data_IF_009785460241
#
_entry.id   IF_009785460241
#
_cell.length_a   1.000
_cell.length_b   1.000
_cell.length_c   1.000
_cell.angle_alpha   90.00
_cell.angle_beta   90.00
_cell.angle_gamma   90.00
#
_symmetry.space_group_name_H-M   'P 1'
#
loop_
_entity.id
_entity.type
_entity.pdbx_description
1 polymer ?
#
# COMPACT_ATOMS: atom_id res chain seq x y z
N UNK A 1 -58.77 11.06 -40.11
CA UNK A 1 -58.03 10.95 -39.84
C UNK A 1 -56.44 11.27 -40.26
N UNK A 2 -55.41 12.38 -40.01
CA UNK A 2 -54.09 12.18 -40.13
C UNK A 2 -53.73 13.08 -39.03
N UNK A 3 -52.80 12.33 -37.95
CA UNK A 3 -52.06 13.08 -36.70
C UNK A 3 -50.82 14.20 -37.57
N UNK A 4 -51.33 15.07 -36.91
CA UNK A 4 -49.53 15.33 -35.84
C UNK A 4 -48.42 15.14 -36.05
N UNK A 5 -47.59 16.61 -36.33
CA UNK A 5 -46.62 16.86 -35.25
C UNK A 5 -46.00 17.64 -35.87
N UNK A 6 -45.92 18.68 -35.33
CA UNK A 6 -45.00 19.83 -35.11
C UNK A 6 -43.18 19.57 -34.85
N UNK A 7 -42.92 20.34 -35.61
CA UNK A 7 -40.95 20.06 -36.09
C UNK A 7 -40.58 21.22 -35.20
N UNK A 8 -40.22 21.90 -34.32
CA UNK A 8 -39.72 22.79 -33.44
C UNK A 8 -38.06 22.12 -33.55
N UNK A 9 -37.20 23.10 -34.17
CA UNK A 9 -35.67 23.19 -34.52
C UNK A 9 -35.38 23.80 -33.32
N UNK A 10 -34.24 23.45 -32.28
CA UNK A 10 -33.66 24.00 -31.47
C UNK A 10 -32.88 24.60 -31.59
N UNK A 11 -32.70 25.81 -31.31
CA UNK A 11 -31.07 26.72 -32.05
C UNK A 11 -30.48 26.42 -31.15
N UNK A 12 -29.32 25.97 -31.31
CA UNK A 12 -27.40 26.32 -30.99
C UNK A 12 -27.42 26.71 -29.24
N UNK A 13 -26.40 25.92 -28.91
CA UNK A 13 -25.51 26.43 -27.78
C UNK A 13 -24.12 26.33 -28.18
N UNK A 14 -23.85 27.79 -27.91
CA UNK A 14 -22.37 27.96 -27.95
C UNK A 14 -21.68 27.69 -27.64
N UNK A 15 -20.19 26.63 -27.51
CA UNK A 15 -19.09 27.23 -26.96
C UNK A 15 -18.80 27.76 -25.02
N UNK A 16 -18.51 26.43 -24.31
CA UNK A 16 -18.02 26.34 -23.51
C UNK A 16 -16.71 26.33 -23.94
N UNK A 17 -15.24 26.72 -24.30
CA UNK A 17 -13.93 26.40 -23.84
C UNK A 17 -13.82 26.13 -22.35
N UNK A 18 -13.71 25.29 -21.68
CA UNK A 18 -13.40 25.21 -20.57
C UNK A 18 -11.93 25.31 -20.52
N UNK A 19 -10.96 25.90 -19.65
CA UNK A 19 -9.38 25.49 -20.10
C UNK A 19 -9.24 24.05 -19.26
N UNK A 20 -8.96 23.37 -20.19
CA UNK A 20 -8.45 21.74 -19.90
C UNK A 20 -7.30 21.56 -19.10
N UNK A 21 -6.30 22.75 -19.09
CA UNK A 21 -5.08 23.13 -17.79
C UNK A 21 -4.60 22.57 -16.76
N UNK A 22 -6.07 21.78 -16.34
CA UNK A 22 -5.78 21.62 -14.60
C UNK A 22 -6.38 19.93 -14.64
N UNK A 23 -6.07 19.17 -15.24
CA UNK A 23 -6.78 17.76 -15.48
C UNK A 23 -5.73 16.85 -15.91
N UNK A 24 -4.81 16.88 -16.73
CA UNK A 24 -3.35 16.20 -16.42
C UNK A 24 -2.26 16.35 -15.66
N UNK A 25 -2.61 17.07 -14.31
CA UNK A 25 -1.70 16.84 -12.95
C UNK A 25 -2.40 16.58 -12.25
N UNK A 26 -3.46 16.29 -12.46
CA UNK A 26 -4.22 15.34 -11.26
C UNK A 26 -4.67 13.82 -11.76
N UNK A 27 -4.40 13.77 -13.00
CA UNK A 27 -4.62 12.27 -13.28
C UNK A 27 -3.35 11.33 -13.24
N UNK A 28 -2.23 11.84 -13.48
CA UNK A 28 -0.65 11.24 -13.15
C UNK A 28 -0.70 11.33 -11.83
N UNK A 29 -1.02 12.09 -10.61
CA UNK A 29 -1.11 12.46 -9.51
C UNK A 29 -1.72 11.17 -8.91
N UNK A 30 -2.92 10.88 -9.35
CA UNK A 30 -4.43 10.40 -9.00
C UNK A 30 -3.35 8.61 -8.97
N UNK A 31 -3.15 8.38 -10.52
CA UNK A 31 -2.94 7.47 -10.88
C UNK A 31 -1.61 6.88 -10.31
N UNK A 32 -0.37 7.19 -10.18
CA UNK A 32 0.51 6.96 -10.08
C UNK A 32 0.10 7.02 -8.26
N UNK A 33 -0.10 7.88 -7.78
CA UNK A 33 -0.27 7.63 -6.31
C UNK A 33 -0.70 6.14 -5.82
N UNK A 34 -1.93 5.93 -6.67
CA UNK A 34 -2.71 4.55 -6.59
C UNK A 34 -1.93 3.32 -6.86
N UNK A 35 -0.89 3.52 -7.69
CA UNK A 35 0.03 2.55 -7.95
C UNK A 35 0.74 2.44 -6.50
N UNK A 36 1.66 3.10 -6.02
CA UNK A 36 2.30 3.18 -5.12
C UNK A 36 1.35 2.86 -3.66
N UNK A 37 -0.02 3.27 -3.32
CA UNK A 37 -0.46 2.45 -2.58
C UNK A 37 -0.90 0.92 -2.57
N UNK A 38 -0.41 0.86 -4.01
CA UNK A 38 -1.23 -0.57 -4.24
C UNK A 38 0.26 -1.84 -3.73
N UNK A 39 1.77 -0.92 -4.21
CA UNK A 39 2.45 -1.43 -4.23
C UNK A 39 3.07 -1.49 -2.43
N UNK A 40 2.86 -0.55 -1.79
CA UNK A 40 3.07 -1.15 -0.61
C UNK A 40 2.37 -1.96 0.45
N UNK A 41 0.82 -2.26 -0.06
CA UNK A 41 -0.05 -3.82 0.00
C UNK A 41 0.73 -4.96 0.04
N UNK A 42 1.41 -4.78 -1.97
CA UNK A 42 1.75 -6.00 -2.51
C UNK A 42 2.76 -6.64 -1.52
N UNK A 43 3.86 -5.49 -1.35
CA UNK A 43 5.04 -5.79 -0.52
C UNK A 43 5.35 -6.48 1.16
N UNK A 44 3.92 -5.74 1.53
CA UNK A 44 3.61 -6.62 2.69
C UNK A 44 3.40 -7.50 2.96
N UNK A 45 2.61 -7.81 2.01
CA UNK A 45 1.61 -9.02 1.52
C UNK A 45 2.99 -10.00 1.48
N UNK A 46 3.72 -9.57 -0.08
CA UNK A 46 5.18 -10.49 0.08
C UNK A 46 5.88 -10.91 1.10
N UNK A 47 6.36 -9.79 1.80
CA UNK A 47 7.22 -9.51 3.64
C UNK A 47 6.25 -11.14 4.11
N UNK A 48 5.08 -10.57 4.65
CA UNK A 48 4.15 -11.40 5.01
C UNK A 48 3.99 -13.40 4.77
N UNK A 49 4.21 -13.13 3.30
CA UNK A 49 4.85 -14.62 2.37
C UNK A 49 6.06 -15.32 3.15
N UNK A 50 6.92 -14.36 2.87
CA UNK A 50 8.33 -14.51 3.13
C UNK A 50 8.53 -14.94 4.16
N UNK A 51 7.99 -14.22 5.24
CA UNK A 51 7.94 -14.75 6.96
C UNK A 51 7.79 -15.89 7.10
N UNK A 52 6.66 -16.50 6.30
CA UNK A 52 5.89 -17.95 6.50
C UNK A 52 6.74 -19.28 6.43
N UNK A 53 7.40 -18.75 4.93
CA UNK A 53 8.31 -19.70 4.44
C UNK A 53 9.62 -19.69 5.78
N UNK A 54 9.74 -18.73 6.18
CA UNK A 54 10.86 -18.34 7.19
C UNK A 54 10.44 -19.12 8.54
N UNK A 55 9.05 -19.30 8.83
CA UNK A 55 9.03 -19.74 10.11
C UNK A 55 8.81 -21.58 10.10
N UNK A 56 9.10 -21.46 8.67
CA UNK A 56 8.89 -23.02 8.42
C UNK A 56 10.26 -23.35 8.54
N UNK A 57 11.41 -22.84 8.04
CA UNK A 57 12.34 -23.39 7.82
C UNK A 57 13.70 -23.06 9.02
N UNK A 58 12.62 -22.35 10.49
CA UNK A 58 13.28 -22.71 11.93
C UNK A 58 12.51 -22.71 12.62
N UNK A 59 11.74 -24.03 12.09
CA UNK A 59 10.58 -24.93 12.97
C UNK A 59 11.66 -25.60 13.96
N UNK A 60 11.50 -25.64 15.49
CA UNK A 60 12.20 -26.29 16.72
C UNK A 60 13.04 -25.14 17.29
N UNK A 61 13.17 -23.80 16.97
CA UNK A 61 14.06 -23.05 17.46
C UNK A 61 13.33 -21.74 18.34
N UNK A 62 13.07 -21.95 19.45
CA UNK A 62 12.27 -20.74 20.16
C UNK A 62 12.37 -19.74 20.00
N UNK A 63 13.60 -19.15 20.10
CA UNK A 63 14.41 -17.75 19.61
C UNK A 63 13.82 -17.45 18.45
N UNK A 64 14.14 -18.01 17.44
CA UNK A 64 14.16 -17.88 16.13
C UNK A 64 12.43 -17.72 16.03
N UNK A 65 11.26 -18.40 16.02
CA UNK A 65 9.95 -18.62 16.60
C UNK A 65 9.68 -17.68 17.13
N UNK A 66 9.98 -16.75 18.31
CA UNK A 66 9.73 -15.30 19.41
C UNK A 66 10.10 -14.18 17.84
N UNK A 67 10.91 -14.31 17.35
CA UNK A 67 11.36 -13.21 16.32
C UNK A 67 10.39 -13.54 15.01
N UNK A 68 10.32 -14.56 14.18
CA UNK A 68 8.87 -14.34 13.46
C UNK A 68 8.09 -14.21 13.96
N UNK A 69 6.88 -14.27 15.07
CA UNK A 69 6.48 -13.71 15.75
C UNK A 69 5.79 -12.27 15.88
N UNK A 70 7.22 -11.69 16.57
CA UNK A 70 7.16 -10.67 16.36
C UNK A 70 7.58 -9.87 15.05
N UNK A 71 8.10 -10.28 14.38
CA UNK A 71 7.89 -9.64 12.58
C UNK A 71 6.76 -9.96 12.09
N UNK A 72 5.63 -10.94 12.27
CA UNK A 72 4.76 -11.10 11.86
C UNK A 72 3.64 -9.90 12.26
N UNK A 73 3.73 -9.52 13.29
CA UNK A 73 2.96 -8.98 14.75
C UNK A 73 3.28 -7.54 13.81
N UNK A 74 4.47 -7.12 13.53
CA UNK A 74 5.01 -5.77 12.74
C UNK A 74 4.22 -5.69 11.54
N UNK A 75 4.27 -6.83 10.58
CA UNK A 75 3.73 -6.75 9.54
C UNK A 75 2.21 -6.32 9.55
N UNK A 76 1.73 -7.78 10.46
CA UNK A 76 0.04 -6.95 10.68
C UNK A 76 -0.95 -5.72 11.40
N UNK A 77 0.39 -5.22 12.23
CA UNK A 77 0.23 -3.68 13.08
C UNK A 77 0.22 -2.70 11.09
N UNK A 78 1.27 -3.00 9.87
CA UNK A 78 1.51 -2.11 9.37
C UNK A 78 -0.12 -2.29 7.94
N UNK A 79 -0.47 -3.60 8.06
CA UNK A 79 -1.60 -4.11 7.11
C UNK A 79 -3.02 -3.30 7.67
N UNK A 80 -3.25 -3.43 9.51
CA UNK A 80 -4.35 -2.96 9.54
C UNK A 80 -4.86 -1.39 10.18
N UNK A 81 -2.93 -0.72 10.43
CA UNK A 81 -2.86 1.08 9.90
C UNK A 81 -3.52 1.32 8.24
N UNK A 82 -2.88 0.65 6.90
CA UNK A 82 -3.09 0.70 5.67
C UNK A 82 -4.90 0.58 5.97
N UNK A 83 -5.28 -0.74 6.66
CA UNK A 83 -6.66 -0.91 6.29
C UNK A 83 -7.55 0.52 6.48
N UNK A 84 -6.88 0.75 7.82
CA UNK A 84 -7.97 2.04 8.64
C UNK A 84 -7.63 3.08 7.55
N UNK A 85 -6.70 3.76 7.01
CA UNK A 85 -6.56 4.71 5.65
C UNK A 85 -7.07 4.78 5.14
N UNK A 86 -7.39 3.58 3.97
CA UNK A 86 -8.07 3.39 3.17
C UNK A 86 -9.43 3.08 3.38
N UNK A 87 -10.23 3.28 4.21
CA UNK A 87 -11.44 2.97 5.03
C UNK A 87 -11.68 4.40 5.11
N UNK A 88 -10.87 5.52 6.06
CA UNK A 88 -10.86 6.28 5.99
C UNK A 88 -11.24 7.18 4.61
N UNK A 89 -10.31 6.80 3.27
CA UNK A 89 -10.55 7.78 2.71
C UNK A 89 -11.61 7.26 1.47
N UNK A 90 -12.14 6.00 1.65
CA UNK A 90 -13.13 5.78 1.08
C UNK A 90 -14.32 6.39 1.76
N UNK A 91 -14.74 6.67 2.87
CA UNK A 91 -15.85 7.36 3.31
C UNK A 91 -15.53 8.71 3.30
N UNK A 92 -14.54 9.02 2.71
CA UNK A 92 -14.45 10.76 2.35
C UNK A 92 -14.18 11.53 3.39
N UNK A 93 -13.26 10.30 4.13
CA UNK A 93 -12.66 11.16 5.60
C UNK A 93 -11.32 11.46 5.09
N UNK A 94 -10.25 12.14 6.20
CA UNK A 94 -8.96 12.24 6.25
C UNK A 94 -8.50 11.52 6.99
N UNK A 95 -7.61 10.73 6.12
CA UNK A 95 -6.64 9.20 7.38
C UNK A 95 -6.24 10.12 8.07
N UNK A 96 -6.05 9.35 9.71
CA UNK A 96 -5.51 9.85 10.82
C UNK A 96 -4.16 10.03 10.71
N UNK A 97 -3.38 10.94 10.76
CA UNK A 97 -1.77 10.76 10.98
C UNK A 97 -0.81 9.74 11.37
N UNK A 98 -1.87 9.71 12.51
CA UNK A 98 -0.95 8.26 13.52
C UNK A 98 -1.37 7.10 12.60
N UNK A 99 -2.63 6.54 11.86
CA UNK A 99 -2.38 5.35 11.12
C UNK A 99 -0.65 4.81 10.12
N UNK A 100 -0.44 6.91 9.40
CA UNK A 100 0.99 6.67 8.77
C UNK A 100 2.36 6.18 9.41
N UNK A 101 2.15 7.03 11.22
CA UNK A 101 2.98 6.21 12.03
C UNK A 101 3.52 4.84 12.41
N UNK A 102 1.59 4.47 12.62
CA UNK A 102 1.60 2.87 12.71
C UNK A 102 2.05 1.94 11.72
N UNK A 103 2.04 2.55 10.28
CA UNK A 103 2.49 2.17 9.33
C UNK A 103 4.35 1.98 9.11
N UNK A 104 4.65 2.63 9.45
CA UNK A 104 5.98 3.08 9.67
C UNK A 104 6.91 2.34 10.86
N UNK A 105 6.01 2.45 12.05
CA UNK A 105 6.42 1.61 13.18
C UNK A 105 6.60 0.19 13.29
N UNK A 106 5.35 0.18 12.54
CA UNK A 106 5.24 -1.73 12.17
C UNK A 106 5.64 -2.10 10.95
N UNK A 107 6.84 -1.60 10.27
CA UNK A 107 7.63 -1.97 9.55
C UNK A 107 9.32 -1.81 10.02
N UNK A 108 9.24 -1.00 11.31
CA UNK A 108 10.50 -1.13 11.97
C UNK A 108 10.48 -2.28 12.56
N UNK A 109 9.77 -2.60 13.48
CA UNK A 109 9.18 -3.60 14.44
C UNK A 109 9.62 -5.08 13.85
N UNK A 110 9.19 -4.72 12.75
CA UNK A 110 9.30 -6.22 11.41
C UNK A 110 10.82 -6.79 11.48
N UNK A 111 11.49 -5.28 11.12
CA UNK A 111 12.63 -4.82 10.57
C UNK A 111 13.65 -5.39 12.08
N UNK A 112 13.33 -5.06 12.91
CA UNK A 112 14.08 -5.12 14.06
C UNK A 112 13.76 -6.63 15.21
N UNK A 113 12.86 -7.12 14.46
CA UNK A 113 12.86 -8.31 14.70
C UNK A 113 13.39 -9.81 14.20
N UNK A 114 13.76 -9.20 12.72
CA UNK A 114 13.83 -10.46 12.15
C UNK A 114 15.67 -9.75 12.20
N UNK A 115 16.04 -8.80 12.29
CA UNK A 115 17.53 -8.76 12.02
C UNK A 115 18.00 -9.63 13.44
N UNK A 116 17.33 -9.96 14.57
CA UNK A 116 17.70 -10.93 15.67
C UNK A 116 17.90 -12.61 15.41
N UNK A 117 17.28 -12.76 13.89
CA UNK A 117 17.42 -14.06 13.48
C UNK A 117 19.03 -14.34 12.97
N UNK A 118 19.95 -15.54 13.39
CA UNK A 118 20.90 -15.53 12.89
C UNK A 118 21.29 -17.56 12.42
N UNK A 119 21.58 -17.50 11.41
CA UNK A 119 21.44 -18.51 10.94
C UNK A 119 22.27 -18.49 9.59
N UNK A 120 22.87 -20.20 9.72
CA UNK A 120 24.18 -20.53 8.38
C UNK A 120 23.68 -21.08 7.39
N UNK A 121 22.21 -21.51 7.54
CA UNK A 121 21.61 -22.40 6.68
C UNK A 121 21.22 -21.16 5.18
N UNK A 122 21.81 -21.40 4.19
CA UNK A 122 21.50 -20.72 2.97
C UNK A 122 20.45 -20.31 2.72
N UNK A 123 19.14 -20.80 2.90
CA UNK A 123 18.06 -21.25 2.48
C UNK A 123 16.87 -19.82 3.04
N UNK A 124 17.42 -19.97 4.52
CA UNK A 124 17.41 -18.99 5.53
C UNK A 124 17.92 -17.46 5.32
N UNK A 125 19.15 -17.51 5.43
CA UNK A 125 19.58 -16.38 4.67
C UNK A 125 19.15 -15.69 3.62
N UNK A 126 18.89 -16.52 2.53
CA UNK A 126 18.22 -16.07 1.25
C UNK A 126 16.67 -15.27 1.56
N UNK A 127 16.19 -15.97 2.49
CA UNK A 127 14.83 -15.64 2.89
C UNK A 127 14.78 -14.27 3.57
N UNK A 128 15.94 -13.97 4.81
CA UNK A 128 15.99 -12.70 5.29
C UNK A 128 16.30 -11.74 4.61
N UNK A 129 17.28 -11.75 3.34
CA UNK A 129 17.85 -10.70 2.44
C UNK A 129 16.57 -10.44 1.70
N UNK A 130 15.38 -11.67 1.40
CA UNK A 130 14.75 -11.16 0.27
C UNK A 130 13.60 -10.46 0.87
N UNK A 131 12.95 -10.90 2.69
CA UNK A 131 11.93 -9.92 3.58
C UNK A 131 12.57 -8.86 3.16
N UNK A 132 14.13 -8.49 3.63
CA UNK A 132 14.70 -6.99 4.35
C UNK A 132 14.16 -6.08 3.22
N UNK A 133 14.82 -7.17 1.69
CA UNK A 133 14.23 -5.92 0.24
C UNK A 133 12.38 -6.03 0.10
N UNK A 134 11.88 -6.52 0.85
CA UNK A 134 10.53 -6.27 0.61
C UNK A 134 9.78 -5.14 1.19
N UNK A 135 10.89 -5.39 2.44
CA UNK A 135 10.31 -4.11 3.44
C UNK A 135 10.81 -2.77 3.18
N UNK A 136 12.18 -3.11 2.99
CA UNK A 136 12.76 -1.76 2.11
C UNK A 136 11.75 -1.16 0.81
N UNK A 137 11.15 -1.81 -0.13
CA UNK A 137 10.45 -1.78 -0.72
C UNK A 137 9.34 -0.86 -0.69
N UNK A 138 8.79 -1.71 0.50
CA UNK A 138 7.23 -1.08 1.21
C UNK A 138 7.74 0.07 1.65
N UNK A 139 8.56 0.59 2.44
CA UNK A 139 8.94 2.23 3.02
C UNK A 139 9.12 3.00 1.85
N UNK A 140 9.61 2.42 0.56
CA UNK A 140 10.21 3.21 -0.57
C UNK A 140 8.68 3.80 -0.93
N UNK A 141 7.70 2.29 -0.99
CA UNK A 141 6.17 3.11 -1.27
C UNK A 141 5.64 4.00 -0.58
N UNK A 142 5.75 3.82 0.73
CA UNK A 142 5.57 4.53 1.60
C UNK A 142 5.58 6.01 1.38
N UNK A 143 6.74 6.27 1.17
CA UNK A 143 7.33 7.50 0.97
C UNK A 143 7.06 8.16 -0.53
N UNK A 144 6.74 7.45 -1.40
CA UNK A 144 6.11 7.85 -2.68
C UNK A 144 4.50 8.37 -2.99
N UNK A 145 4.06 7.41 -1.87
CA UNK A 145 2.73 7.68 -1.39
C UNK A 145 2.37 9.39 -1.10
N UNK A 146 3.58 9.57 0.13
CA UNK A 146 3.54 10.78 0.52
C UNK A 146 4.09 11.93 -0.68
N UNK A 147 4.64 11.63 -1.22
CA UNK A 147 5.20 12.64 -2.82
C UNK A 147 4.03 13.07 -3.88
N UNK A 148 3.87 11.46 -3.72
CA UNK A 148 2.50 11.67 -5.73
C UNK A 148 0.90 12.05 -4.97
N UNK A 149 0.70 11.53 -3.88
CA UNK A 149 -0.95 11.58 -3.55
C UNK A 149 -0.93 13.06 -3.38
N UNK A 150 -1.31 13.98 -3.64
CA UNK A 150 -1.38 15.26 -3.32
C UNK A 150 -3.33 15.47 -3.95
#
# INVERSE_FOLDING_TARGET
>A
MFSRNILVLFVAISAALVQATALDKRQAGDQQCNFDRLEIITDIVQAQKTTRVLATELQGDAFNTQNINAASDGLDKSQDAIFSIVTALVAGQKASPNDRELVADGLDDAVDALTKINSTDPAVVQNLSKIHDQLVAASDAGNRVLEDCK
#
